data_IF_657549640796
#
_entry.id   IF_657549640796
#
_cell.length_a   1.000
_cell.length_b   1.000
_cell.length_c   1.000
_cell.angle_alpha   90.00
_cell.angle_beta   90.00
_cell.angle_gamma   90.00
#
_symmetry.space_group_name_H-M   'P 1'
#
loop_
_entity.id
_entity.type
_entity.pdbx_description
1 polymer ?
#
# COMPACT_ATOMS: atom_id res chain seq x y z
N UNK A 1 33.72 -6.87 -11.26
CA UNK A 1 32.20 -6.57 -10.54
C UNK A 1 32.63 -6.16 -9.09
N UNK A 2 32.06 -4.83 -9.06
CA UNK A 2 32.18 -4.21 -7.54
C UNK A 2 31.90 -5.40 -6.15
N UNK A 3 32.74 -6.13 -5.57
CA UNK A 3 32.91 -6.59 -4.88
C UNK A 3 32.10 -5.17 -3.27
N UNK A 4 30.90 -5.07 -3.33
CA UNK A 4 30.40 -3.56 -2.39
C UNK A 4 29.77 -4.56 -0.97
N UNK A 5 30.60 -4.32 -0.35
CA UNK A 5 30.19 -4.56 0.73
C UNK A 5 29.84 -3.35 1.69
N UNK A 6 28.28 -3.90 2.38
CA UNK A 6 27.98 -2.73 3.11
C UNK A 6 28.45 -3.20 4.61
N UNK A 7 28.42 -2.37 5.47
CA UNK A 7 28.92 -2.80 7.13
C UNK A 7 27.78 -1.92 7.66
N UNK A 8 26.79 -2.30 8.43
CA UNK A 8 26.09 -2.11 8.72
C UNK A 8 25.93 -1.96 10.83
N UNK A 9 26.07 -0.71 10.94
CA UNK A 9 26.52 -0.87 12.57
C UNK A 9 25.54 -0.58 13.39
N UNK A 10 25.32 -1.35 14.71
CA UNK A 10 23.89 -0.71 15.15
C UNK A 10 24.12 -0.37 16.65
N UNK A 11 23.26 0.23 16.93
CA UNK A 11 23.23 1.27 18.09
C UNK A 11 24.25 0.69 19.62
N UNK A 12 23.48 -0.99 19.55
CA UNK A 12 24.55 -1.65 20.47
C UNK A 12 25.71 -1.85 20.31
N UNK A 13 26.76 -1.44 19.43
CA UNK A 13 27.87 -1.45 19.05
C UNK A 13 28.18 -2.90 18.01
N UNK A 14 27.34 -3.89 17.99
CA UNK A 14 27.22 -4.66 17.30
C UNK A 14 27.64 -4.11 15.29
N UNK A 15 27.92 -5.49 14.62
CA UNK A 15 28.40 -4.71 13.09
C UNK A 15 27.96 -6.12 12.29
N UNK A 16 27.55 -6.39 11.07
CA UNK A 16 26.77 -7.00 10.46
C UNK A 16 27.43 -6.33 8.85
N UNK A 17 27.95 -7.26 8.12
CA UNK A 17 28.63 -7.22 7.07
C UNK A 17 27.66 -7.72 5.81
N UNK A 18 27.08 -6.93 5.30
CA UNK A 18 26.04 -7.39 3.97
C UNK A 18 26.90 -7.33 2.45
N UNK A 19 26.57 -8.44 1.92
CA UNK A 19 27.40 -8.45 0.58
C UNK A 19 25.84 -9.31 -0.36
N UNK A 20 25.78 -8.70 -1.64
CA UNK A 20 25.07 -9.24 -3.03
C UNK A 20 24.53 -10.52 -2.40
N UNK A 21 25.07 -11.24 -2.28
CA UNK A 21 24.55 -12.48 -1.69
C UNK A 21 24.13 -12.91 -0.53
N UNK A 22 24.46 -12.50 0.22
CA UNK A 22 23.81 -12.34 1.50
C UNK A 22 22.62 -11.87 1.44
N UNK A 23 22.37 -10.70 1.03
CA UNK A 23 21.18 -10.36 0.21
C UNK A 23 19.67 -10.88 -0.31
N UNK A 24 20.78 -11.18 -1.50
CA UNK A 24 20.12 -12.40 -2.36
C UNK A 24 19.17 -13.40 -1.65
N UNK A 25 20.48 -14.40 -0.94
CA UNK A 25 19.86 -15.42 -0.11
C UNK A 25 18.76 -14.87 1.54
N UNK A 26 18.66 -13.99 1.71
CA UNK A 26 17.45 -13.07 2.74
C UNK A 26 16.49 -13.43 2.32
N UNK A 27 16.37 -12.82 1.01
CA UNK A 27 15.18 -12.75 0.18
C UNK A 27 14.81 -13.90 -0.25
N UNK A 28 15.52 -15.01 -0.85
CA UNK A 28 15.15 -16.21 -0.84
C UNK A 28 14.87 -16.97 0.52
N UNK A 29 14.81 -16.80 1.57
CA UNK A 29 14.88 -17.14 2.67
C UNK A 29 13.78 -16.93 3.67
N UNK A 30 13.22 -15.66 3.47
CA UNK A 30 11.52 -14.80 3.50
C UNK A 30 11.19 -16.35 3.42
N UNK A 31 10.33 -16.59 4.29
CA UNK A 31 9.16 -17.00 4.64
C UNK A 31 7.80 -16.43 3.11
N UNK A 32 8.13 -17.48 2.55
CA UNK A 32 7.34 -17.53 1.61
C UNK A 32 5.65 -17.25 1.90
N UNK A 33 5.22 -16.06 2.59
CA UNK A 33 4.06 -16.41 3.28
C UNK A 33 2.74 -16.64 2.09
N UNK A 34 1.63 -16.95 2.46
CA UNK A 34 0.29 -17.23 1.53
C UNK A 34 0.25 -15.13 1.32
N UNK A 35 -0.09 -15.62 -0.28
CA UNK A 35 -0.18 -13.95 -0.71
C UNK A 35 -1.69 -13.29 0.40
N UNK A 36 -2.50 -14.59 -0.04
CA UNK A 36 -4.07 -13.79 0.95
C UNK A 36 -3.93 -14.77 2.23
N UNK A 37 -4.61 -14.05 3.24
CA UNK A 37 -5.03 -14.96 4.35
C UNK A 37 -6.03 -14.25 4.89
N UNK A 38 -7.04 -15.12 5.13
CA UNK A 38 -8.63 -14.37 5.81
C UNK A 38 -8.38 -15.28 7.01
N UNK A 39 -8.58 -14.53 8.14
CA UNK A 39 -8.80 -14.81 9.50
C UNK A 39 -9.65 -13.78 10.40
N UNK A 40 -9.73 -14.03 11.51
CA UNK A 40 -10.34 -13.81 12.30
C UNK A 40 -9.49 -12.86 13.44
N UNK A 41 -9.73 -12.08 13.98
CA UNK A 41 -9.15 -11.17 15.73
C UNK A 41 -9.82 -10.89 16.53
N UNK A 42 -10.68 -11.20 17.72
CA UNK A 42 -11.42 -11.02 18.15
C UNK A 42 -12.78 -10.63 17.72
N UNK A 43 -13.23 -12.02 16.98
CA UNK A 43 -14.25 -11.81 16.17
C UNK A 43 -14.48 -11.11 14.43
N UNK A 44 -13.39 -10.20 14.39
CA UNK A 44 -13.32 -9.25 13.53
C UNK A 44 -12.24 -9.67 12.03
N UNK A 45 -12.96 -10.10 11.53
CA UNK A 45 -12.66 -10.28 9.87
C UNK A 45 -11.35 -9.49 9.87
N UNK A 46 -10.13 -10.09 9.39
CA UNK A 46 -9.09 -9.67 8.80
C UNK A 46 -8.45 -10.13 7.82
N UNK A 47 -7.97 -9.59 6.41
CA UNK A 47 -8.18 -10.30 5.19
C UNK A 47 -6.23 -9.21 5.34
N UNK A 48 -5.40 -10.42 5.46
CA UNK A 48 -4.36 -10.33 4.65
C UNK A 48 -3.85 -10.36 3.09
N UNK A 49 -2.86 -9.02 2.73
CA UNK A 49 -2.75 -9.44 1.52
C UNK A 49 -1.46 -8.39 1.03
N UNK A 50 -0.57 -9.73 0.74
CA UNK A 50 0.62 -9.23 0.95
C UNK A 50 1.61 -8.83 -0.76
N UNK A 51 0.46 -8.93 -1.68
CA UNK A 51 1.32 -8.84 -3.02
C UNK A 51 -0.65 -8.74 -3.88
N UNK A 52 -0.34 -7.20 -4.71
CA UNK A 52 -1.43 -7.40 -5.46
C UNK A 52 -1.38 -7.89 -6.58
N UNK A 53 -1.77 -9.29 -6.82
CA UNK A 53 -1.62 -10.11 -8.17
C UNK A 53 -2.80 -10.70 -8.68
N UNK A 54 -3.16 -10.70 -9.52
CA UNK A 54 -4.49 -10.78 -10.73
C UNK A 54 -4.81 -12.62 -10.21
N UNK A 55 -3.71 -13.33 -10.41
CA UNK A 55 -4.23 -14.66 -9.94
C UNK A 55 -5.13 -14.71 -8.82
N UNK A 56 -4.72 -14.13 -7.86
CA UNK A 56 -5.33 -14.03 -6.36
C UNK A 56 -7.10 -13.28 -6.47
N UNK A 57 -7.47 -12.96 -7.70
CA UNK A 57 -8.23 -12.17 -7.87
C UNK A 57 -9.51 -12.55 -7.28
N UNK A 58 -9.80 -13.68 -7.60
CA UNK A 58 -11.32 -14.90 -6.82
C UNK A 58 -11.55 -14.82 -5.19
N UNK A 59 -10.08 -15.37 -4.92
CA UNK A 59 -10.01 -15.01 -3.15
C UNK A 59 -10.01 -13.40 -2.97
N UNK A 60 -9.55 -12.83 -3.69
CA UNK A 60 -9.51 -11.54 -3.08
C UNK A 60 -10.87 -10.83 -3.23
N UNK A 61 -11.53 -11.00 -4.18
CA UNK A 61 -12.70 -10.83 -4.35
C UNK A 61 -13.75 -11.31 -3.45
N UNK A 62 -14.03 -12.31 -2.77
CA UNK A 62 -14.60 -13.25 -2.07
C UNK A 62 -14.47 -12.95 -0.86
N UNK A 63 -13.09 -12.42 -0.28
CA UNK A 63 -12.80 -11.75 0.95
C UNK A 63 -13.66 -10.11 1.42
N UNK A 64 -13.28 -9.57 -0.10
CA UNK A 64 -13.99 -8.27 0.38
C UNK A 64 -15.68 -8.44 0.62
N UNK A 65 -15.66 -9.58 -0.08
CA UNK A 65 -17.38 -9.84 -0.07
C UNK A 65 -18.29 -10.25 1.28
N UNK A 66 -17.18 -10.86 1.78
CA UNK A 66 -17.33 -11.52 2.92
C UNK A 66 -17.13 -10.23 3.90
N UNK A 67 -16.11 -9.47 3.81
CA UNK A 67 -16.08 -8.27 4.85
C UNK A 67 -16.70 -7.25 4.78
N UNK A 68 -17.52 -6.85 3.49
CA UNK A 68 -18.71 -5.83 3.16
C UNK A 68 -19.84 -5.81 3.95
N UNK A 69 -20.35 -7.85 4.58
CA UNK A 69 -21.02 -7.91 5.69
C UNK A 69 -20.67 -7.81 7.10
N UNK A 70 -19.59 -7.63 7.33
CA UNK A 70 -19.50 -7.30 8.82
C UNK A 70 -19.14 -5.73 9.04
N UNK A 71 -19.56 -5.54 10.51
CA UNK A 71 -19.76 -4.16 11.02
C UNK A 71 -18.54 -3.77 11.07
N UNK A 72 -17.06 -4.09 11.35
CA UNK A 72 -16.21 -3.54 11.31
C UNK A 72 -15.27 -4.98 10.62
N UNK A 73 -14.17 -4.37 9.85
CA UNK A 73 -13.30 -5.39 9.34
C UNK A 73 -11.40 -4.98 8.81
N UNK A 74 -10.68 -5.41 9.22
CA UNK A 74 -9.45 -5.09 8.92
C UNK A 74 -8.80 -5.42 7.24
N UNK A 75 -8.19 -4.58 6.75
CA UNK A 75 -7.40 -4.74 5.47
C UNK A 75 -5.84 -4.56 5.83
N UNK A 76 -5.39 -5.79 6.25
CA UNK A 76 -3.86 -6.06 6.65
C UNK A 76 -2.83 -5.82 5.30
N UNK A 77 -2.10 -4.82 5.38
CA UNK A 77 -1.58 -4.44 3.80
C UNK A 77 -0.07 -3.98 4.74
N UNK A 78 0.44 -4.70 5.73
CA UNK A 78 1.53 -4.30 6.59
C UNK A 78 2.98 -5.21 5.79
N UNK A 79 2.60 -5.64 5.00
CA UNK A 79 3.77 -6.96 4.51
C UNK A 79 2.98 -6.53 2.99
N UNK A 80 2.67 -5.60 2.58
CA UNK A 80 2.36 -5.33 1.06
C UNK A 80 3.33 -4.46 0.28
N UNK A 81 4.06 -5.02 -0.74
CA UNK A 81 4.75 -4.44 -1.58
C UNK A 81 3.96 -4.10 -2.77
N UNK A 82 3.05 -3.85 -2.95
CA UNK A 82 2.25 -3.78 -3.83
C UNK A 82 1.63 -4.72 -4.91
N UNK A 83 1.90 -4.01 -6.53
CA UNK A 83 1.16 -4.89 -7.26
C UNK A 83 0.55 -4.19 -8.52
N UNK A 84 -0.61 -4.90 -8.87
CA UNK A 84 -1.54 -4.24 -10.06
C UNK A 84 -2.57 -3.44 -9.30
N UNK A 85 -2.63 -2.21 -9.77
CA UNK A 85 -3.50 -1.46 -9.42
C UNK A 85 -5.36 -1.62 -9.48
N UNK A 86 -5.34 -2.47 -10.65
CA UNK A 86 -6.53 -3.29 -10.69
C UNK A 86 -7.23 -4.07 -9.60
N UNK A 87 -6.07 -4.77 -9.30
CA UNK A 87 -6.57 -5.70 -7.94
C UNK A 87 -7.44 -5.03 -6.66
N UNK A 88 -6.81 -3.88 -6.64
CA UNK A 88 -6.96 -3.23 -5.05
C UNK A 88 -8.35 -2.45 -5.50
N UNK A 89 -8.20 -1.96 -6.20
CA UNK A 89 -9.58 -1.07 -7.19
C UNK A 89 -10.77 -2.24 -7.26
N UNK A 90 -10.76 -3.06 -8.00
CA UNK A 90 -11.69 -4.02 -7.74
C UNK A 90 -12.09 -4.92 -6.01
N UNK A 91 -10.68 -4.77 -5.37
CA UNK A 91 -11.52 -5.25 -3.88
C UNK A 91 -12.08 -4.44 -3.16
N UNK A 92 -12.35 -2.75 -3.35
CA UNK A 92 -12.39 -1.90 -3.09
C UNK A 92 -14.22 -1.55 -3.14
N UNK A 93 -14.60 -1.49 -4.90
CA UNK A 93 -15.99 -1.61 -5.26
C UNK A 93 -16.38 -3.02 -4.75
N UNK A 94 -15.92 -3.96 -4.57
CA UNK A 94 -16.84 -4.96 -4.01
C UNK A 94 -16.72 -4.86 -2.51
N UNK A 95 -16.14 -4.68 -1.52
CA UNK A 95 -16.00 -4.70 -0.40
C UNK A 95 -17.23 -3.15 -0.20
N UNK A 96 -17.60 -1.75 -0.90
CA UNK A 96 -18.47 -0.58 -0.93
C UNK A 96 -19.71 -1.14 -1.59
N UNK A 97 -19.50 -2.20 -2.48
CA UNK A 97 -20.74 -1.67 -3.60
C UNK A 97 -21.00 -1.36 -4.44
N UNK A 98 -19.71 -0.12 -4.61
CA UNK A 98 -19.78 0.85 -5.55
C UNK A 98 -18.79 1.40 -5.80
N UNK A 99 -18.41 1.86 -7.05
CA UNK A 99 -16.92 2.45 -7.34
C UNK A 99 -16.29 3.42 -6.43
N UNK A 100 -14.81 3.36 -5.99
CA UNK A 100 -13.93 4.21 -5.21
C UNK A 100 -13.14 4.56 -5.63
N UNK A 101 -12.66 5.35 -5.46
CA UNK A 101 -11.85 6.52 -6.47
C UNK A 101 -10.89 7.01 -5.22
N UNK A 102 -9.26 7.42 -5.46
CA UNK A 102 -8.68 8.01 -5.03
C UNK A 102 -8.67 9.37 -4.59
N UNK A 103 -8.03 10.17 -3.99
CA UNK A 103 -8.43 11.48 -3.91
C UNK A 103 -7.51 12.20 -4.22
N UNK A 104 -6.47 11.83 -4.92
CA UNK A 104 -4.78 12.38 -4.76
C UNK A 104 -5.10 12.74 -6.51
N UNK A 105 -4.32 14.26 -6.69
CA UNK A 105 -5.32 14.63 -8.17
C UNK A 105 -3.22 13.96 -8.73
N UNK A 106 -3.08 13.64 -10.10
CA UNK A 106 -1.96 12.46 -10.86
C UNK A 106 -1.59 14.01 -11.36
N UNK A 107 -0.58 14.38 -10.85
CA UNK A 107 0.59 15.44 -11.98
C UNK A 107 1.23 14.74 -12.51
N UNK A 108 1.54 14.66 -13.96
CA UNK A 108 2.91 13.76 -14.67
C UNK A 108 3.84 14.80 -14.94
N UNK A 109 5.34 15.07 -14.52
CA UNK A 109 6.78 15.07 -15.17
C UNK A 109 6.90 15.64 -16.41
N UNK A 110 6.29 14.96 -17.26
CA UNK A 110 5.89 14.74 -18.90
C UNK A 110 5.61 16.41 -19.01
N UNK A 111 6.24 16.99 -20.48
CA UNK A 111 5.83 17.97 -20.88
C UNK A 111 4.39 18.12 -21.34
N UNK A 112 3.72 18.82 -21.47
CA UNK A 112 2.00 18.79 -20.83
C UNK A 112 1.59 18.27 -22.50
N UNK A 113 2.13 18.73 -23.48
CA UNK A 113 1.66 18.29 -24.91
C UNK A 113 1.93 16.30 -24.95
N UNK A 114 2.28 16.10 -24.27
CA UNK A 114 2.31 14.42 -23.84
C UNK A 114 1.50 13.81 -22.31
N UNK A 115 0.75 14.34 -21.74
CA UNK A 115 0.00 13.84 -20.60
C UNK A 115 -1.33 14.18 -21.02
N UNK A 116 -2.51 13.33 -20.52
CA UNK A 116 -4.28 14.01 -20.45
C UNK A 116 -3.83 14.86 -19.05
N UNK A 117 -4.90 16.09 -19.44
CA UNK A 117 -5.22 17.08 -18.17
C UNK A 117 -5.76 16.30 -17.41
N UNK A 118 -5.21 16.41 -16.13
CA UNK A 118 -5.39 16.13 -14.79
C UNK A 118 -6.44 15.94 -14.62
N UNK A 119 -7.16 15.02 -14.26
CA UNK A 119 -8.73 15.06 -13.35
C UNK A 119 -8.84 15.61 -11.97
N UNK A 120 -9.28 16.99 -12.44
CA UNK A 120 -9.43 17.62 -10.90
C UNK A 120 -10.92 17.60 -10.44
N UNK A 121 -12.00 16.32 -11.14
CA UNK A 121 -13.40 16.20 -10.42
C UNK A 121 -12.66 15.64 -9.22
N UNK A 122 -13.68 16.54 -8.22
CA UNK A 122 -14.22 16.02 -6.92
C UNK A 122 -15.09 14.63 -7.15
N UNK A 123 -14.11 13.45 -6.32
CA UNK A 123 -15.30 12.23 -6.63
C UNK A 123 -15.78 12.43 -5.29
N UNK A 124 -17.19 11.90 -5.56
CA UNK A 124 -18.22 12.19 -4.15
C UNK A 124 -17.23 10.83 -3.54
N UNK A 125 -17.56 11.22 -2.07
CA UNK A 125 -17.05 9.79 -1.47
C UNK A 125 -18.06 8.85 -1.10
N UNK A 126 -17.41 7.43 -0.98
CA UNK A 126 -18.16 6.48 -1.39
C UNK A 126 -18.79 6.23 -0.09
N UNK A 127 -20.03 5.78 0.15
CA UNK A 127 -20.38 5.74 1.45
C UNK A 127 -20.49 4.08 1.74
N UNK A 128 -19.98 3.82 3.49
CA UNK A 128 -19.81 2.58 3.70
C UNK A 128 -20.39 2.66 4.92
N UNK A 129 -21.42 2.19 5.40
CA UNK A 129 -22.08 1.86 6.72
C UNK A 129 -21.22 1.29 8.09
N UNK A 130 -19.88 0.08 6.93
CA UNK A 130 -19.04 -0.90 8.12
C UNK A 130 -17.97 0.10 8.18
N UNK A 131 -17.66 -0.52 9.10
CA UNK A 131 -15.93 0.23 9.73
C UNK A 131 -14.75 -0.34 8.27
N UNK A 132 -14.13 -0.18 8.36
CA UNK A 132 -13.12 -0.48 7.53
C UNK A 132 -11.67 0.20 8.07
N UNK A 133 -10.73 -0.60 9.04
CA UNK A 133 -9.62 -0.38 9.28
C UNK A 133 -8.15 -1.18 8.55
N UNK A 134 -7.79 -0.25 7.81
CA UNK A 134 -5.98 -0.44 7.02
C UNK A 134 -5.10 -0.31 8.33
N UNK A 135 -4.49 -1.99 8.13
CA UNK A 135 -2.91 -1.71 8.76
C UNK A 135 -1.74 -1.76 8.22
N UNK A 136 -1.23 -0.40 8.35
CA UNK A 136 0.22 -0.21 7.57
C UNK A 136 0.97 -0.08 8.20
N UNK A 137 2.26 0.02 7.15
CA UNK A 137 3.70 -0.78 7.52
C UNK A 137 4.96 -0.36 7.35
N UNK A 138 5.85 -0.23 7.31
CA UNK A 138 7.18 -0.01 6.44
C UNK A 138 7.50 -0.42 5.15
N UNK A 139 6.41 -1.91 4.85
CA UNK A 139 6.85 -2.58 3.76
C UNK A 139 5.57 -2.42 2.69
N UNK A 140 4.67 -1.92 3.19
CA UNK A 140 3.78 -1.02 2.19
C UNK A 140 4.28 -0.32 1.37
N UNK A 141 3.83 -0.20 0.59
CA UNK A 141 4.44 0.55 -0.66
C UNK A 141 3.95 0.55 -1.91
N UNK A 142 3.87 1.41 -2.66
CA UNK A 142 3.50 1.28 -4.50
C UNK A 142 1.56 1.18 -4.57
N UNK A 143 0.81 -0.03 -5.07
CA UNK A 143 -0.20 0.06 -4.79
C UNK A 143 -0.81 -0.11 -3.48
N UNK A 144 -0.15 -1.08 -2.86
CA UNK A 144 -0.55 -0.58 -1.48
C UNK A 144 -1.10 0.82 -0.71
N UNK A 145 -0.21 1.44 -1.35
CA UNK A 145 -0.49 3.40 -1.03
C UNK A 145 -1.54 3.85 -1.62
N UNK A 146 -1.53 2.78 -2.90
CA UNK A 146 -2.75 3.61 -4.01
C UNK A 146 -4.11 3.01 -2.72
N UNK A 147 -3.66 1.87 -2.76
CA UNK A 147 -4.85 0.90 -1.76
C UNK A 147 -5.33 2.40 -0.19
N UNK A 148 -4.50 2.84 0.30
CA UNK A 148 -4.15 4.00 0.99
C UNK A 148 -5.33 5.35 0.73
N UNK A 149 -4.94 5.65 -0.56
CA UNK A 149 -5.47 6.66 -1.05
C UNK A 149 -6.91 6.59 -1.20
N UNK A 150 -7.37 5.06 -1.67
CA UNK A 150 -8.88 5.15 -2.07
C UNK A 150 -9.32 5.10 -0.79
N UNK A 151 -8.67 4.65 0.35
CA UNK A 151 -9.40 4.60 1.64
C UNK A 151 -10.01 6.04 2.10
N UNK A 152 -8.93 6.95 2.02
CA UNK A 152 -9.69 7.92 2.27
C UNK A 152 -11.32 8.95 1.88
N UNK A 153 -11.38 8.11 0.57
CA UNK A 153 -12.38 8.51 -0.24
C UNK A 153 -13.68 7.75 0.25
N UNK A 154 -13.57 6.44 1.34
CA UNK A 154 -14.52 5.84 1.61
C UNK A 154 -15.11 6.34 3.23
N UNK A 155 -16.00 6.55 3.17
CA UNK A 155 -16.73 7.60 4.70
C UNK A 155 -16.02 6.57 6.09
N UNK A 156 -16.10 5.25 6.34
CA UNK A 156 -15.38 4.97 7.80
C UNK A 156 -14.32 4.29 7.04
N UNK A 157 -13.75 4.60 6.81
CA UNK A 157 -11.91 4.39 6.44
C UNK A 157 -11.14 4.94 7.89
N UNK A 158 -10.23 3.90 8.24
CA UNK A 158 -9.62 4.18 10.13
C UNK A 158 -7.67 3.36 9.27
N UNK A 159 -6.81 3.88 9.39
CA UNK A 159 -5.42 4.09 9.13
C UNK A 159 -4.53 3.49 9.98
N UNK A 160 -4.22 2.42 10.34
CA UNK A 160 -3.45 2.07 11.75
C UNK A 160 -1.90 1.53 11.54
N UNK A 161 -0.88 1.74 12.12
CA UNK A 161 0.68 1.37 11.80
C UNK A 161 1.36 2.28 11.79
N UNK A 162 2.09 1.94 11.13
CA UNK A 162 3.52 2.93 10.59
C UNK A 162 3.23 3.40 9.40
N UNK A 163 3.57 4.67 9.07
CA UNK A 163 3.98 5.18 7.93
C UNK A 163 4.59 3.96 7.09
N UNK A 164 3.81 4.37 5.51
CA UNK A 164 4.33 3.19 4.73
C UNK A 164 5.74 3.46 3.80
N UNK A 165 6.26 2.82 2.64
CA UNK A 165 7.38 2.67 2.06
C UNK A 165 7.37 4.24 1.67
N UNK A 166 6.70 5.08 0.98
CA UNK A 166 6.77 6.49 0.35
C UNK A 166 7.48 6.13 -0.85
N UNK A 167 6.90 4.86 -1.90
CA UNK A 167 7.31 4.79 -2.72
C UNK A 167 6.18 4.18 -4.21
N UNK A 168 4.66 5.60 -3.91
CA UNK A 168 3.81 5.60 -4.77
C UNK A 168 4.39 5.95 -6.21
N UNK A 169 5.16 6.54 -6.42
CA UNK A 169 5.77 7.10 -7.88
C UNK A 169 6.11 5.73 -8.54
N UNK A 170 5.34 5.28 -9.49
CA UNK A 170 5.47 4.38 -10.12
C UNK A 170 4.89 3.28 -11.50
N UNK A 171 4.71 4.88 -12.11
CA UNK A 171 4.74 4.32 -13.95
C UNK A 171 5.77 4.54 -14.62
N UNK A 172 6.55 3.40 -14.62
CA UNK A 172 8.04 3.31 -15.09
C UNK A 172 7.53 2.97 -16.66
N UNK A 173 8.39 3.85 -17.41
CA UNK A 173 8.91 3.84 -18.64
C UNK A 173 9.90 2.95 -18.84
N UNK A 174 10.02 1.95 -20.03
CA UNK A 174 11.69 1.42 -20.41
C UNK A 174 12.22 2.60 -21.43
N UNK A 175 13.38 3.36 -21.57
CA UNK A 175 13.49 3.66 -22.57
C UNK A 175 15.38 2.95 -22.20
N UNK A 176 15.48 2.77 -23.89
CA UNK A 176 16.93 1.85 -24.35
C UNK A 176 17.52 2.75 -24.81
N UNK A 177 18.77 3.21 -24.21
CA UNK A 177 19.80 4.40 -24.74
C UNK A 177 20.54 3.53 -26.44
N UNK A 178 20.17 4.63 -27.27
CA UNK A 178 20.61 4.16 -28.50
C UNK A 178 21.80 3.96 -28.91
N UNK A 179 23.42 4.24 -27.85
CA UNK A 179 24.54 4.36 -28.14
C UNK A 179 24.98 2.46 -27.21
N UNK A 180 24.44 3.13 -25.70
CA UNK A 180 25.50 2.19 -25.06
C UNK A 180 24.54 0.80 -25.36
N UNK A 181 22.98 0.75 -25.56
CA UNK A 181 22.01 -0.59 -25.49
C UNK A 181 21.69 -1.17 -24.25
N UNK A 182 22.02 0.07 -23.13
CA UNK A 182 21.74 0.18 -21.63
C UNK A 182 20.19 0.45 -21.72
N UNK A 183 19.48 -0.66 -20.76
CA UNK A 183 17.85 -0.07 -20.37
C UNK A 183 17.93 0.84 -18.92
N UNK A 184 17.04 2.22 -19.18
CA UNK A 184 17.08 2.96 -18.00
C UNK A 184 15.57 3.16 -17.71
N UNK A 185 15.09 2.31 -16.78
CA UNK A 185 13.23 2.35 -16.39
C UNK A 185 14.00 3.89 -15.42
N UNK A 186 12.91 4.64 -16.51
CA UNK A 186 12.62 6.15 -15.60
C UNK A 186 11.01 6.05 -15.25
N UNK A 187 10.69 6.57 -14.03
CA UNK A 187 9.43 6.62 -13.42
C UNK A 187 8.99 8.14 -13.92
N UNK A 188 7.31 7.88 -14.36
CA UNK A 188 7.07 9.29 -15.03
C UNK A 188 6.05 9.37 -13.86
N UNK A 189 6.84 10.33 -12.92
CA UNK A 189 6.33 10.24 -11.64
C UNK A 189 5.18 11.12 -11.77
N UNK A 190 3.58 11.28 -11.08
CA UNK A 190 2.66 11.60 -10.99
C UNK A 190 3.08 11.58 -9.09
N UNK A 191 2.57 13.20 -9.15
CA UNK A 191 2.77 13.33 -7.24
C UNK A 191 1.00 13.58 -7.31
N UNK A 192 0.69 12.66 -6.00
CA UNK A 192 -0.15 13.03 -5.41
C UNK A 192 -0.66 13.72 -4.62
N UNK A 193 -1.23 15.02 -4.85
CA UNK A 193 -1.59 16.17 -3.36
C UNK A 193 -3.37 15.95 -3.56
N UNK A 194 -3.28 15.52 -2.45
CA UNK A 194 -5.14 16.12 -1.59
C UNK A 194 -5.75 17.45 -2.00
N UNK A 195 -7.04 16.77 -2.63
CA UNK A 195 -7.84 18.40 -2.82
C UNK A 195 -7.48 19.56 -1.91
N UNK A 196 -7.23 19.70 -0.61
CA UNK A 196 -7.16 20.35 0.24
C UNK A 196 -6.05 20.87 0.49
N UNK A 197 -4.83 19.96 -0.01
CA UNK A 197 -3.67 20.94 -0.22
C UNK A 197 -2.91 20.16 1.17
N UNK A 198 -3.25 18.69 2.27
CA UNK A 198 -2.98 18.25 2.83
C UNK A 198 -1.87 17.06 3.15
N UNK A 199 -1.25 17.15 2.75
CA UNK A 199 -0.19 16.16 2.89
C UNK A 199 -0.30 14.78 3.69
N UNK A 200 -1.09 14.11 2.99
CA UNK A 200 -1.18 12.72 3.66
C UNK A 200 -0.12 11.77 3.36
N UNK A 201 0.23 12.30 2.18
CA UNK A 201 1.81 11.18 1.61
C UNK A 201 3.01 11.80 1.20
N UNK A 202 3.97 11.72 1.86
CA UNK A 202 5.18 12.47 1.47
C UNK A 202 6.29 11.10 0.63
N UNK A 203 6.82 11.55 -0.15
CA UNK A 203 7.32 10.53 -1.14
C UNK A 203 8.68 10.42 -0.13
N UNK A 204 9.05 8.96 0.11
CA UNK A 204 10.07 8.73 0.60
C UNK A 204 9.63 8.63 2.15
N UNK A 205 8.91 9.17 2.50
CA UNK A 205 7.86 9.04 3.57
C UNK A 205 6.63 8.21 4.11
N UNK A 206 6.25 8.20 3.06
CA UNK A 206 5.04 7.45 2.86
C UNK A 206 3.61 8.34 3.19
N UNK A 207 2.31 7.11 3.52
CA UNK A 207 1.20 7.77 4.05
C UNK A 207 1.09 7.59 5.50
N UNK A 208 1.12 8.96 6.64
CA UNK A 208 1.01 8.78 7.53
C UNK A 208 -0.21 8.17 7.74
N UNK A 209 -0.37 7.13 9.11
CA UNK A 209 -1.47 6.52 9.43
C UNK A 209 -2.24 7.53 10.27
N UNK A 210 -3.48 7.48 10.63
CA UNK A 210 -4.19 7.99 11.65
C UNK A 210 -3.79 7.90 12.96
N UNK A 211 -3.28 6.70 13.52
CA UNK A 211 -3.13 6.11 14.79
C UNK A 211 -1.41 5.75 13.98
N UNK A 212 -0.47 6.22 14.94
CA UNK A 212 0.83 5.58 14.75
C UNK A 212 1.02 4.91 15.88
N UNK A 213 1.16 4.07 15.50
CA UNK A 213 1.87 2.49 16.67
C UNK A 213 2.83 1.78 15.46
N UNK A 214 4.08 0.87 16.25
CA UNK A 214 4.85 -0.09 15.51
C UNK A 214 3.78 -1.05 14.81
N UNK A 215 4.07 -1.43 13.88
CA UNK A 215 3.00 -2.49 13.02
C UNK A 215 3.13 -3.69 13.26
N UNK A 216 3.67 -4.22 14.13
CA UNK A 216 3.41 -5.06 14.82
C UNK A 216 1.98 -5.16 15.84
N UNK A 217 2.17 -3.94 16.62
CA UNK A 217 0.88 -3.84 17.58
C UNK A 217 -0.47 -3.29 17.01
N UNK A 218 -0.41 -3.18 15.72
CA UNK A 218 -1.41 -2.23 14.81
C UNK A 218 -2.78 -3.47 14.94
N UNK A 219 -2.68 -4.68 14.47
CA UNK A 219 -3.66 -5.23 14.48
C UNK A 219 -4.40 -5.76 16.36
N UNK A 220 -3.51 -5.42 17.12
CA UNK A 220 -4.30 -5.89 18.00
C UNK A 220 -4.91 -4.50 19.19
N UNK A 221 -4.02 -3.17 18.55
CA UNK A 221 -4.87 -2.46 19.27
C UNK A 221 -6.17 -1.46 18.19
N UNK A 222 -6.48 -2.17 16.81
CA UNK A 222 -7.37 -2.01 16.19
C UNK A 222 -8.19 -2.75 16.55
N UNK A 223 -7.86 -4.10 17.59
CA UNK A 223 -9.16 -4.83 18.09
C UNK A 223 -9.91 -4.19 19.36
N UNK A 224 -8.86 -3.78 20.31
CA UNK A 224 -8.80 -2.94 21.35
C UNK A 224 -10.25 -1.64 21.06
N UNK A 225 -9.52 -1.33 20.39
CA UNK A 225 -10.03 0.02 19.93
C UNK A 225 -11.67 -0.28 19.38
N UNK A 226 -11.96 -1.05 18.83
CA UNK A 226 -13.51 -1.46 18.30
C UNK A 226 -14.32 -2.16 19.82
N UNK A 227 -13.66 -2.82 20.58
CA UNK A 227 -14.03 -3.70 21.79
C UNK A 227 -14.76 -2.41 22.40
N UNK A 228 -13.83 -0.86 22.39
CA UNK A 228 -14.50 -0.03 23.56
C UNK A 228 -15.46 0.94 22.70
N UNK A 229 -15.85 0.52 21.33
CA UNK A 229 -17.17 1.48 20.84
C UNK A 229 -18.25 0.61 20.88
N UNK A 230 -18.19 -0.94 20.99
CA UNK A 230 -19.81 -1.60 21.60
C UNK A 230 -19.99 -1.26 22.87
#
# INVERSE_FOLDING_TARGET
>A
MCDEQLTVHYADGSTDVLTADTWSQYYKDLPKGQNTNLRQTDGIPVFQFNHFDPSFLEETNAAAAQMSNAEISMLDLRSNVGGYEEVAHQWFNRYSHQRVFGTGVRYSVLPASLVASPSTSKTPRASNDNILILLSGKCSASCAEITLDLSYNLDNSLIIGENTNGSMISNSGHIELPNSKCSVDMTFSTVYLTPDGSDYFEELRGFFPDIWVPAKEAETLAAKLMENLK
#
